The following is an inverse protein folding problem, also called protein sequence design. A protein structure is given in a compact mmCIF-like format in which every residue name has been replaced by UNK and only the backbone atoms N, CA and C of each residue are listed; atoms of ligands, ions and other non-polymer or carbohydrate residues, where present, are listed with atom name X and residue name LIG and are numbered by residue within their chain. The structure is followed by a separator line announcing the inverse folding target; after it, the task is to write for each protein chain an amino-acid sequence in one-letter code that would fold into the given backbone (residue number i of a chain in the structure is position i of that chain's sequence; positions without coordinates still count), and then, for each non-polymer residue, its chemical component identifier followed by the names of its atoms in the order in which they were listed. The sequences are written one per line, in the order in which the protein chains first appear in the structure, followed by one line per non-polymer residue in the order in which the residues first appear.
data_IF_529730806691
#
_entry.id   IF_529730806691
#
_cell.length_a   1.000
_cell.length_b   1.000
_cell.length_c   1.000
_cell.angle_alpha   90.00
_cell.angle_beta   90.00
_cell.angle_gamma   90.00
#
_symmetry.space_group_name_H-M   'P 1'
#
loop_
_entity.id
_entity.type
_entity.pdbx_description
1 polymer ?
#
# COMPACT_ATOMS: atom_id res chain seq x y z
N UNK A 1 5.63 13.20 -37.58
CA UNK A 1 6.94 12.97 -36.08
C UNK A 1 5.75 12.86 -34.63
N UNK A 2 6.53 11.38 -33.79
CA UNK A 2 5.75 11.26 -32.52
C UNK A 2 5.81 12.67 -32.00
N UNK A 3 4.87 13.14 -31.29
CA UNK A 3 4.77 14.13 -30.34
C UNK A 3 4.79 12.98 -28.97
N UNK A 4 6.07 13.18 -28.32
CA UNK A 4 6.23 12.42 -27.11
C UNK A 4 5.23 13.52 -25.99
N UNK A 5 4.97 12.41 -24.78
CA UNK A 5 3.98 12.89 -23.71
C UNK A 5 4.68 13.67 -23.19
N UNK A 6 4.20 14.70 -22.22
CA UNK A 6 4.70 15.77 -21.10
C UNK A 6 5.28 14.70 -20.12
N UNK A 7 4.74 14.20 -19.58
CA UNK A 7 5.37 12.89 -18.80
C UNK A 7 7.16 12.32 -19.10
N UNK A 8 6.58 11.75 -20.47
CA UNK A 8 7.82 10.77 -21.21
C UNK A 8 9.22 12.08 -21.05
N UNK A 9 8.30 13.44 -21.52
CA UNK A 9 9.56 14.77 -21.46
C UNK A 9 10.11 15.34 -20.26
N UNK A 10 9.37 14.85 -19.47
CA UNK A 10 10.03 14.96 -17.38
C UNK A 10 10.62 13.75 -17.31
N UNK A 11 10.38 12.38 -18.22
CA UNK A 11 11.02 11.52 -17.55
C UNK A 11 12.56 11.70 -18.01
N UNK A 12 12.84 12.06 -18.96
CA UNK A 12 14.12 12.17 -19.80
C UNK A 12 15.04 13.02 -19.68
N UNK A 13 14.18 14.31 -19.22
CA UNK A 13 15.06 15.29 -18.44
C UNK A 13 15.38 15.31 -17.17
N UNK A 14 14.20 14.61 -15.85
CA UNK A 14 15.36 13.94 -15.01
C UNK A 14 16.15 12.65 -14.85
N UNK A 15 16.40 12.13 -16.11
CA UNK A 15 17.55 10.98 -16.19
C UNK A 15 18.60 11.94 -16.70
N UNK A 16 18.49 12.83 -16.89
CA UNK A 16 19.94 13.48 -17.83
C UNK A 16 20.27 14.45 -16.64
N UNK A 17 19.22 15.07 -15.65
CA UNK A 17 19.84 16.32 -15.02
C UNK A 17 20.14 15.20 -13.67
N UNK A 18 19.75 13.87 -13.07
CA UNK A 18 21.08 12.85 -12.28
C UNK A 18 21.99 12.93 -12.85
N UNK A 19 22.88 12.67 -13.51
CA UNK A 19 23.98 11.94 -13.84
C UNK A 19 24.61 13.00 -13.81
N UNK A 20 25.42 13.70 -13.18
CA UNK A 20 26.91 14.54 -13.27
C UNK A 20 27.56 14.85 -14.35
N UNK A 21 27.46 13.49 -14.83
CA UNK A 21 28.66 13.36 -16.34
C UNK A 21 27.74 13.72 -17.41
N UNK A 22 26.96 13.40 -17.52
CA UNK A 22 25.89 13.65 -18.88
C UNK A 22 25.58 15.30 -18.87
N UNK A 23 25.43 15.41 -17.01
CA UNK A 23 24.87 17.00 -16.89
C UNK A 23 26.05 18.05 -17.88
N UNK A 24 27.16 17.36 -16.96
CA UNK A 24 28.59 18.24 -17.44
C UNK A 24 28.31 18.31 -18.88
N UNK A 25 28.67 17.19 -19.91
CA UNK A 25 28.62 17.15 -21.18
C UNK A 25 27.49 17.99 -21.61
N UNK A 26 26.10 18.33 -21.22
CA UNK A 26 25.24 19.02 -21.97
C UNK A 26 25.52 20.55 -21.68
N UNK A 27 26.28 20.75 -20.63
CA UNK A 27 26.40 22.22 -20.28
C UNK A 27 27.91 22.86 -20.81
N UNK A 28 28.92 21.98 -21.63
CA UNK A 28 29.88 22.19 -22.42
C UNK A 28 29.27 22.36 -23.69
N UNK A 29 27.78 22.52 -24.21
CA UNK A 29 27.28 22.88 -25.44
C UNK A 29 26.57 24.06 -25.30
N UNK A 30 26.22 24.81 -24.24
CA UNK A 30 25.57 25.84 -23.87
C UNK A 30 26.57 26.49 -23.59
N UNK A 31 26.01 28.24 -23.49
CA UNK A 31 26.52 29.62 -23.41
C UNK A 31 26.66 29.28 -21.65
N UNK A 32 27.82 30.25 -20.92
CA UNK A 32 27.93 30.49 -19.80
C UNK A 32 26.73 31.31 -19.11
N UNK A 33 26.37 32.09 -19.56
CA UNK A 33 25.04 33.19 -19.23
C UNK A 33 23.76 32.23 -19.13
N UNK A 34 23.54 31.16 -20.30
CA UNK A 34 22.37 30.46 -19.91
C UNK A 34 22.65 29.88 -18.78
N UNK A 35 23.98 29.08 -18.49
CA UNK A 35 23.99 27.91 -17.83
C UNK A 35 23.83 28.88 -16.16
N UNK A 36 24.17 30.26 -16.00
CA UNK A 36 23.62 31.18 -14.92
C UNK A 36 22.02 31.63 -14.69
N UNK A 37 21.58 31.38 -15.49
CA UNK A 37 20.02 31.73 -15.41
C UNK A 37 19.52 30.17 -15.07
N UNK A 38 20.23 29.36 -15.67
CA UNK A 38 19.60 28.18 -14.85
C UNK A 38 19.93 27.64 -13.75
N UNK A 39 21.11 28.09 -13.35
CA UNK A 39 21.38 27.92 -11.82
C UNK A 39 20.45 28.92 -11.14
N UNK A 40 19.83 30.00 -11.37
CA UNK A 40 19.11 30.89 -10.37
C UNK A 40 17.46 30.36 -10.11
N UNK A 41 17.23 29.64 -11.51
CA UNK A 41 15.81 28.98 -11.40
C UNK A 41 16.12 27.62 -10.52
N UNK A 42 17.20 26.68 -10.78
CA UNK A 42 17.34 25.68 -9.28
C UNK A 42 17.30 26.01 -8.17
N UNK A 43 18.14 27.51 -8.05
CA UNK A 43 17.94 27.70 -6.33
C UNK A 43 16.91 28.26 -5.82
N UNK A 44 15.76 28.60 -6.81
CA UNK A 44 14.55 29.19 -6.59
C UNK A 44 13.90 27.60 -6.03
N UNK A 45 13.82 27.03 -7.36
CA UNK A 45 13.30 25.47 -6.65
C UNK A 45 13.61 24.96 -6.23
N UNK A 46 15.02 24.76 -5.19
CA UNK A 46 14.99 24.29 -4.43
C UNK A 46 14.83 24.70 -3.19
N UNK A 47 14.90 26.58 -3.32
CA UNK A 47 14.25 27.26 -1.85
C UNK A 47 12.76 26.62 -1.34
N UNK A 48 12.03 26.63 -2.91
CA UNK A 48 10.80 26.66 -2.62
C UNK A 48 10.91 24.69 -1.99
N UNK A 49 11.17 24.38 -2.73
CA UNK A 49 11.24 22.17 -2.20
C UNK A 49 11.57 22.40 -0.45
N UNK A 50 12.62 22.88 0.14
CA UNK A 50 13.17 22.97 0.93
C UNK A 50 12.17 23.64 2.05
N UNK A 51 11.49 24.45 1.43
CA UNK A 51 10.17 25.77 2.53
C UNK A 51 8.89 24.75 2.99
N UNK A 52 8.55 24.08 1.46
CA UNK A 52 7.44 22.65 1.64
C UNK A 52 7.81 21.67 2.66
N UNK A 53 8.62 21.15 1.99
CA UNK A 53 9.14 19.89 2.86
C UNK A 53 9.90 20.52 4.04
N UNK A 54 10.08 21.56 4.99
CA UNK A 54 9.77 22.43 6.38
C UNK A 54 8.43 22.04 6.67
N UNK A 55 7.14 22.62 6.03
CA UNK A 55 6.24 22.81 6.58
C UNK A 55 5.82 21.71 6.18
N UNK A 56 5.90 20.53 5.61
CA UNK A 56 5.44 19.20 5.99
C UNK A 56 5.83 18.76 7.10
N UNK A 57 7.67 18.84 7.42
CA UNK A 57 7.72 18.56 8.38
C UNK A 57 6.68 19.09 9.89
N UNK A 58 6.69 20.55 9.50
CA UNK A 58 5.47 20.57 10.90
C UNK A 58 4.15 20.42 11.10
N UNK A 59 4.34 20.14 10.12
CA UNK A 59 2.40 19.86 10.14
C UNK A 59 2.37 18.34 10.51
N UNK A 60 3.87 17.46 9.98
CA UNK A 60 4.22 16.29 10.74
C UNK A 60 3.72 16.67 12.13
N UNK A 61 4.64 17.17 12.69
CA UNK A 61 5.04 17.46 14.16
C UNK A 61 3.73 18.18 14.76
N UNK A 62 3.16 19.21 14.25
CA UNK A 62 1.76 19.43 15.12
C UNK A 62 0.76 18.22 14.84
N UNK A 63 0.37 17.66 14.22
CA UNK A 63 -0.60 16.71 14.29
C UNK A 63 0.18 15.34 15.64
N UNK A 64 1.18 15.18 15.46
CA UNK A 64 2.02 14.13 16.13
C UNK A 64 1.78 14.79 17.76
N UNK A 65 2.01 16.05 17.99
CA UNK A 65 1.85 16.49 19.34
C UNK A 65 0.56 16.53 19.79
N UNK A 66 -0.55 17.60 18.61
CA UNK A 66 -1.91 16.87 19.16
C UNK A 66 -2.25 15.69 19.26
N UNK A 67 -1.91 14.67 18.30
CA UNK A 67 -2.43 13.38 19.20
C UNK A 67 -2.21 12.40 19.92
N UNK A 68 -0.53 12.98 20.62
CA UNK A 68 0.02 13.34 22.14
C UNK A 68 -1.23 13.62 22.90
N UNK A 69 -1.26 14.58 22.96
CA UNK A 69 -2.49 15.62 23.45
C UNK A 69 -3.73 14.69 23.90
N UNK A 70 -4.07 14.37 22.32
CA UNK A 70 -5.55 13.69 22.89
C UNK A 70 -5.62 12.73 23.89
N UNK A 71 -4.31 11.80 23.27
CA UNK A 71 -3.90 10.50 23.77
C UNK A 71 -4.09 10.65 25.64
N UNK A 72 -3.56 12.15 26.15
CA UNK A 72 -2.59 12.53 27.56
C UNK A 72 -4.88 12.62 28.08
N UNK A 73 -5.25 13.34 27.37
CA UNK A 73 -6.66 13.29 28.17
C UNK A 73 -7.73 12.31 28.15
N UNK A 74 -7.01 11.52 27.01
CA UNK A 74 -8.12 9.86 27.21
C UNK A 74 -7.65 9.32 28.71
N UNK A 75 -6.81 9.13 28.67
CA UNK A 75 -5.88 8.44 29.83
C UNK A 75 -5.98 9.61 31.16
N UNK A 76 -6.52 10.93 30.93
CA UNK A 76 -7.20 11.78 32.26
C UNK A 76 -8.11 10.78 32.67
N UNK A 77 -8.87 11.19 31.57
CA UNK A 77 -10.31 10.71 31.75
C UNK A 77 -10.69 9.47 32.13
N UNK A 78 -9.73 8.70 32.15
CA UNK A 78 -10.17 7.01 32.82
C UNK A 78 -10.64 6.22 31.47
N UNK A 79 -10.13 6.45 30.16
CA UNK A 79 -10.68 6.09 28.96
C UNK A 79 -9.44 4.88 28.93
N UNK A 80 -9.80 3.97 28.26
CA UNK A 80 -8.61 2.98 27.46
C UNK A 80 -9.23 3.26 25.62
N UNK A 81 -7.84 3.35 25.13
CA UNK A 81 -7.90 4.04 24.40
C UNK A 81 -8.81 2.96 23.17
N UNK A 82 -8.19 1.42 23.81
CA UNK A 82 -8.91 0.57 22.17
C UNK A 82 -10.61 0.21 22.64
N UNK A 83 -11.13 0.80 24.08
CA UNK A 83 -12.39 0.57 24.27
C UNK A 83 -13.62 2.03 24.70
N UNK A 84 -12.77 3.06 23.72
CA UNK A 84 -13.18 4.93 23.62
C UNK A 84 -14.16 4.41 22.83
N UNK A 85 -14.20 3.94 21.72
CA UNK A 85 -15.38 3.68 20.70
C UNK A 85 -16.49 2.88 20.86
N UNK A 86 -16.55 2.33 22.66
CA UNK A 86 -17.77 1.95 22.62
C UNK A 86 -18.33 2.28 23.77
N UNK A 87 -19.72 2.32 23.45
CA UNK A 87 -20.47 3.19 24.30
C UNK A 87 -20.17 2.43 25.91
N UNK A 88 -20.01 3.34 27.06
CA UNK A 88 -20.26 2.81 28.46
C UNK A 88 -21.69 2.31 28.80
N UNK A 89 -22.66 2.96 28.28
CA UNK A 89 -24.06 1.91 28.41
C UNK A 89 -24.24 0.41 27.89
N UNK A 90 -23.20 0.25 27.01
CA UNK A 90 -22.92 -1.20 26.51
C UNK A 90 -22.09 -2.06 27.63
N UNK A 91 -21.24 -1.64 28.26
CA UNK A 91 -19.99 -1.88 29.36
C UNK A 91 -20.63 -3.14 30.13
N UNK A 92 -21.88 -3.62 30.34
CA UNK A 92 -22.41 -4.53 31.17
C UNK A 92 -22.51 -5.69 30.54
N UNK A 93 -22.63 -5.28 29.02
CA UNK A 93 -22.39 -6.84 28.01
C UNK A 93 -20.79 -7.04 27.61
N UNK A 94 -20.81 -7.83 28.79
CA UNK A 94 -19.92 -8.71 28.72
C UNK A 94 -19.75 -9.62 26.97
N UNK A 95 -19.28 -9.13 26.26
CA UNK A 95 -19.36 -10.10 24.96
C UNK A 95 -18.73 -11.43 25.08
N UNK A 96 -19.69 -12.10 25.22
CA UNK A 96 -18.87 -13.45 25.23
C UNK A 96 -17.82 -13.62 24.41
N UNK A 97 -16.99 -14.13 25.05
CA UNK A 97 -15.46 -14.12 24.26
C UNK A 97 -15.86 -15.36 23.13
N UNK A 98 -16.15 -14.78 22.00
CA UNK A 98 -16.52 -15.38 20.56
C UNK A 98 -14.91 -16.08 20.26
N UNK A 99 -15.20 -17.32 20.87
CA UNK A 99 -14.04 -18.42 20.56
C UNK A 99 -14.13 -18.33 18.75
N UNK A 100 -13.83 -17.33 18.44
CA UNK A 100 -12.97 -17.25 17.29
C UNK A 100 -11.65 -17.28 17.62
N UNK A 101 -11.33 -18.59 18.02
CA UNK A 101 -10.27 -19.55 17.84
C UNK A 101 -9.93 -19.17 16.58
N UNK A 102 -8.64 -18.15 16.22
CA UNK A 102 -8.07 -18.65 14.59
C UNK A 102 -7.87 -20.49 14.77
N UNK A 103 -9.20 -20.76 13.54
CA UNK A 103 -8.84 -22.25 13.60
C UNK A 103 -7.58 -21.86 12.57
N UNK A 104 -6.31 -22.59 12.60
CA UNK A 104 -5.34 -23.11 11.75
C UNK A 104 -5.89 -23.20 10.38
N UNK A 105 -5.53 -22.62 9.78
CA UNK A 105 -6.04 -22.26 8.06
C UNK A 105 -5.92 -24.09 7.90
N UNK A 106 -7.03 -25.05 7.59
CA UNK A 106 -7.49 -26.39 7.74
C UNK A 106 -6.51 -26.60 6.23
N UNK A 107 -5.61 -27.63 6.34
CA UNK A 107 -5.11 -28.29 4.88
C UNK A 107 -6.28 -28.45 3.87
N UNK A 108 -5.94 -27.79 3.06
CA UNK A 108 -7.12 -28.26 1.61
C UNK A 108 -7.13 -29.45 1.56
N UNK A 109 -8.69 -30.05 1.01
CA UNK A 109 -8.27 -31.60 0.81
C UNK A 109 -8.07 -31.93 -0.30
N UNK A 110 -9.10 -31.10 -1.20
CA UNK A 110 -8.86 -31.19 -2.79
C UNK A 110 -8.04 -30.27 -3.33
N UNK A 111 -7.69 -30.64 -4.61
CA UNK A 111 -6.84 -29.88 -6.05
C UNK A 111 -7.48 -30.39 -7.02
N UNK A 112 -7.50 -29.30 -8.07
CA UNK A 112 -8.46 -29.27 -8.60
C UNK A 112 -8.04 -28.29 -9.96
N UNK A 113 -7.78 -28.48 -11.42
CA UNK A 113 -7.50 -27.38 -12.35
C UNK A 113 -8.73 -26.54 -13.05
N UNK A 114 -8.14 -25.16 -12.91
CA UNK A 114 -9.67 -24.93 -13.35
C UNK A 114 -8.94 -23.94 -14.54
N UNK A 115 -9.08 -23.47 -16.12
CA UNK A 115 -8.43 -22.87 -16.93
C UNK A 115 -7.15 -22.48 -17.10
N UNK A 116 -6.05 -23.67 -16.37
CA UNK A 116 -4.93 -23.69 -16.21
C UNK A 116 -4.28 -23.39 -15.01
N UNK A 117 -4.96 -23.27 -13.64
CA UNK A 117 -5.01 -22.30 -12.67
C UNK A 117 -4.68 -23.50 -11.98
N UNK A 118 -3.87 -24.17 -10.70
CA UNK A 118 -4.17 -25.12 -9.50
C UNK A 118 -5.00 -24.23 -8.63
N UNK A 119 -6.32 -25.20 -8.47
CA UNK A 119 -6.88 -24.47 -6.98
C UNK A 119 -7.18 -25.24 -6.03
N UNK A 120 -7.86 -24.82 -4.89
CA UNK A 120 -7.24 -25.87 -3.41
C UNK A 120 -9.20 -25.70 -3.01
N UNK A 121 -9.52 -26.68 -2.35
CA UNK A 121 -10.38 -26.89 -1.91
C UNK A 121 -10.48 -27.83 -0.51
N UNK A 122 -10.91 -26.75 0.49
CA UNK A 122 -11.25 -27.63 2.26
C UNK A 122 -11.75 -27.98 2.68
N UNK A 123 -12.77 -28.46 1.18
CA UNK A 123 -14.35 -29.17 1.40
C UNK A 123 -15.12 -28.82 2.65
N UNK A 124 -15.24 -27.50 2.79
CA UNK A 124 -16.11 -27.03 3.81
C UNK A 124 -16.65 -26.30 2.91
N UNK A 125 -17.88 -25.60 3.29
CA UNK A 125 -18.58 -25.05 2.87
C UNK A 125 -18.96 -24.43 0.98
N UNK A 126 -19.41 -23.76 0.63
CA UNK A 126 -19.65 -23.75 -1.11
C UNK A 126 -18.75 -24.40 -2.25
N UNK A 127 -18.91 -25.42 -3.06
CA UNK A 127 -18.10 -25.78 -3.56
C UNK A 127 -17.58 -25.11 -4.79
N UNK A 128 -16.41 -24.85 -5.49
CA UNK A 128 -15.85 -24.26 -6.31
C UNK A 128 -16.81 -24.55 -7.50
N UNK A 129 -16.85 -23.35 -8.29
CA UNK A 129 -17.93 -23.58 -9.83
C UNK A 129 -16.75 -24.81 -10.55
N UNK A 130 -14.94 -24.47 -10.83
CA UNK A 130 -14.30 -25.41 -11.51
C UNK A 130 -14.56 -27.13 -11.23
N UNK A 131 -14.62 -27.00 -9.66
CA UNK A 131 -14.71 -28.31 -8.64
C UNK A 131 -15.78 -28.94 -9.85
N UNK A 132 -17.20 -28.45 -9.27
CA UNK A 132 -18.46 -28.93 -9.22
C UNK A 132 -18.83 -29.00 -11.46
N UNK A 133 -18.08 -28.36 -12.35
CA UNK A 133 -17.95 -28.44 -13.55
C UNK A 133 -17.60 -29.80 -13.85
N UNK A 134 -16.43 -30.06 -13.40
CA UNK A 134 -15.77 -31.57 -13.70
C UNK A 134 -16.87 -32.43 -12.71
N UNK A 135 -17.07 -32.35 -11.54
CA UNK A 135 -17.77 -33.41 -11.30
C UNK A 135 -19.34 -33.77 -12.27
N UNK A 136 -20.11 -32.32 -13.09
CA UNK A 136 -21.04 -32.64 -13.93
C UNK A 136 -20.33 -33.33 -14.94
N UNK A 137 -19.33 -32.87 -15.25
CA UNK A 137 -18.70 -33.96 -16.68
C UNK A 137 -18.42 -35.15 -16.21
N UNK A 138 -18.46 -35.75 -15.10
CA UNK A 138 -18.26 -37.27 -14.81
C UNK A 138 -17.70 -37.86 -13.82
N UNK A 139 -16.25 -36.83 -13.39
CA UNK A 139 -15.50 -37.33 -12.60
C UNK A 139 -15.68 -37.31 -11.14
N UNK A 140 -15.43 -38.19 -10.56
CA UNK A 140 -15.65 -38.31 -9.57
C UNK A 140 -14.45 -37.55 -8.41
N UNK A 141 -15.68 -36.49 -7.21
CA UNK A 141 -14.84 -35.97 -6.12
C UNK A 141 -13.11 -36.71 -5.73
N UNK A 142 -13.18 -38.20 -5.40
CA UNK A 142 -12.51 -38.79 -4.82
C UNK A 142 -10.82 -38.76 -5.90
N UNK A 143 -11.21 -38.46 -6.90
CA UNK A 143 -9.76 -38.48 -8.13
C UNK A 143 -8.77 -36.56 -7.89
N UNK A 144 -10.02 -36.12 -7.26
CA UNK A 144 -9.30 -34.63 -6.55
C UNK A 144 -8.66 -34.83 -5.49
N UNK A 145 -8.99 -35.61 -4.45
CA UNK A 145 -8.31 -35.73 -2.96
C UNK A 145 -7.04 -35.50 -3.02
N UNK A 146 -6.30 -34.37 -2.52
CA UNK A 146 -5.22 -34.62 -2.25
C UNK A 146 -4.35 -35.99 -1.28
N UNK A 147 -3.84 -37.00 -2.09
CA UNK A 147 -3.26 -37.44 -1.60
C UNK A 147 -1.84 -37.27 -0.88
N UNK A 148 -1.77 -37.42 0.12
CA UNK A 148 -0.19 -37.05 1.24
C UNK A 148 0.40 -38.04 1.81
#
# INVERSE_FOLDING_TARGET
MTELTKEQEYEIVSKYLTGLTTLRKFAQTKDFDWLKEVYQKLEIIVDESRESSRLARLEIEEKEQKRLEVLRIIEEMGFDINTINIPITLSGFKPKKSNTGKGKPRKPKYQFNENGEVKYWSGNGKRPLGLQKLLNEGHSLDEFLIKK
#
